data_IF_753315700947
#
_entry.id   IF_753315700947
#
_cell.length_a   1.000
_cell.length_b   1.000
_cell.length_c   1.000
_cell.angle_alpha   90.00
_cell.angle_beta   90.00
_cell.angle_gamma   90.00
#
_symmetry.space_group_name_H-M   'P 1'
#
loop_
_entity.id
_entity.type
_entity.pdbx_description
1 polymer ?
#
# COMPACT_ATOMS: atom_id res chain seq x y z
N UNK A 1 20.26 -74.06 56.43
CA UNK A 1 21.21 -72.67 57.46
C UNK A 1 20.69 -71.10 56.62
N UNK A 2 19.51 -71.14 56.98
CA UNK A 2 19.08 -69.95 58.37
C UNK A 2 20.32 -68.94 57.90
N UNK A 3 19.64 -67.76 57.77
CA UNK A 3 18.60 -66.53 58.35
C UNK A 3 18.93 -65.34 57.92
N UNK A 4 18.22 -64.76 57.76
CA UNK A 4 18.20 -62.97 57.98
C UNK A 4 18.09 -62.83 59.52
N UNK A 5 18.18 -61.77 60.45
CA UNK A 5 17.29 -60.40 59.37
C UNK A 5 18.09 -59.02 59.83
N UNK A 6 17.63 -57.89 59.50
CA UNK A 6 17.64 -56.56 60.19
C UNK A 6 18.68 -55.59 60.44
N UNK A 7 17.91 -54.27 59.49
CA UNK A 7 18.15 -53.14 60.50
C UNK A 7 19.27 -51.84 60.04
N UNK A 8 18.07 -51.19 59.81
CA UNK A 8 18.72 -49.96 58.85
C UNK A 8 19.71 -48.76 59.82
N UNK A 9 20.57 -47.86 59.20
CA UNK A 9 19.77 -46.23 58.95
C UNK A 9 21.42 -45.84 58.66
N UNK A 10 20.66 -44.69 57.61
CA UNK A 10 21.30 -42.90 57.37
C UNK A 10 22.85 -42.66 57.01
N UNK A 11 22.86 -42.21 55.47
CA UNK A 11 24.03 -41.60 55.23
C UNK A 11 23.92 -40.29 54.72
N UNK A 12 24.47 -39.19 55.87
CA UNK A 12 24.12 -37.75 55.80
C UNK A 12 24.61 -37.29 54.33
N UNK A 13 24.28 -36.30 54.04
CA UNK A 13 24.78 -35.61 52.55
C UNK A 13 25.68 -34.61 52.79
N UNK A 14 26.48 -34.27 52.19
CA UNK A 14 27.35 -33.05 52.42
C UNK A 14 26.92 -32.10 51.35
N UNK A 15 26.88 -30.71 52.12
CA UNK A 15 26.38 -29.35 51.52
C UNK A 15 28.08 -29.02 51.56
N UNK A 16 28.23 -28.55 49.84
CA UNK A 16 29.52 -27.43 49.91
C UNK A 16 28.66 -26.10 49.55
N UNK A 17 29.21 -24.89 50.45
CA UNK A 17 29.06 -23.34 49.97
C UNK A 17 29.16 -23.15 48.67
N UNK A 18 28.14 -22.53 48.03
CA UNK A 18 28.61 -21.49 46.78
C UNK A 18 28.01 -20.48 47.42
N UNK A 19 28.91 -19.35 47.60
CA UNK A 19 28.64 -18.09 47.22
C UNK A 19 27.83 -17.64 46.52
N UNK A 20 26.86 -16.70 46.48
CA UNK A 20 25.74 -15.95 45.99
C UNK A 20 26.33 -14.84 44.82
N UNK A 21 26.46 -14.58 43.58
CA UNK A 21 26.48 -13.63 42.46
C UNK A 21 24.96 -13.13 42.72
N UNK A 22 25.27 -12.07 43.00
CA UNK A 22 23.93 -10.76 42.82
C UNK A 22 23.55 -10.60 40.88
N UNK A 23 22.31 -10.88 41.06
CA UNK A 23 22.09 -10.93 39.72
C UNK A 23 21.54 -9.12 38.81
N UNK A 24 22.08 -9.20 37.71
CA UNK A 24 22.28 -8.16 36.98
C UNK A 24 20.43 -7.96 36.91
N UNK A 25 19.71 -7.55 37.74
CA UNK A 25 17.88 -7.24 36.96
C UNK A 25 18.25 -6.09 36.94
N UNK A 26 18.49 -5.42 35.68
CA UNK A 26 18.55 -3.48 35.20
C UNK A 26 18.43 -3.32 34.03
N UNK A 27 18.55 -4.51 32.60
CA UNK A 27 18.71 -4.18 31.36
C UNK A 27 18.38 -4.87 30.98
N UNK A 28 17.02 -5.54 30.75
CA UNK A 28 16.17 -6.43 29.81
C UNK A 28 14.97 -5.28 29.39
N UNK A 29 14.43 -4.32 29.60
CA UNK A 29 13.26 -3.75 29.44
C UNK A 29 12.56 -2.75 28.20
N UNK A 30 14.02 -1.78 28.14
CA UNK A 30 14.17 -0.87 27.14
C UNK A 30 13.67 -0.75 25.81
N UNK A 31 14.66 -2.25 25.26
CA UNK A 31 14.21 -2.13 23.61
C UNK A 31 13.06 -2.31 22.96
N UNK A 32 12.63 -3.08 23.92
CA UNK A 32 10.74 -3.48 23.68
C UNK A 32 9.94 -2.27 23.68
N UNK A 33 9.87 -1.24 24.53
CA UNK A 33 9.28 -0.25 24.55
C UNK A 33 9.27 0.68 23.13
N UNK A 34 10.22 1.32 23.13
CA UNK A 34 10.51 1.92 21.94
C UNK A 34 10.56 1.01 20.40
N UNK A 35 11.17 0.07 20.41
CA UNK A 35 10.16 -0.80 19.02
C UNK A 35 8.79 -1.01 18.87
N UNK A 36 8.03 -1.14 19.96
CA UNK A 36 6.36 -0.81 19.56
C UNK A 36 5.94 0.07 19.92
N UNK A 37 6.47 1.54 20.00
CA UNK A 37 5.98 2.55 19.75
C UNK A 37 6.49 3.42 18.63
N UNK A 38 7.21 2.82 17.70
CA UNK A 38 7.76 2.95 16.39
C UNK A 38 6.53 2.01 15.14
N UNK A 39 6.46 0.72 15.90
CA UNK A 39 5.38 -0.22 15.18
C UNK A 39 3.66 0.53 15.39
N UNK A 40 3.28 0.85 16.15
CA UNK A 40 2.18 1.74 16.56
C UNK A 40 2.23 2.47 16.04
N UNK A 41 2.98 3.28 15.84
CA UNK A 41 3.34 4.48 14.78
C UNK A 41 3.12 4.45 13.35
N UNK A 42 3.62 3.68 12.85
CA UNK A 42 3.80 2.98 11.32
C UNK A 42 1.95 2.57 11.25
N UNK A 43 1.66 1.85 11.86
CA UNK A 43 0.24 1.21 12.09
C UNK A 43 -0.51 2.14 11.96
N UNK A 44 -0.66 3.13 13.25
CA UNK A 44 -1.30 4.09 12.83
C UNK A 44 -1.55 5.04 11.68
N UNK A 45 -0.47 5.61 11.03
CA UNK A 45 -0.04 6.12 10.19
C UNK A 45 -0.35 5.52 8.56
N UNK A 46 -0.53 4.61 8.27
CA UNK A 46 -1.19 3.60 7.87
C UNK A 46 -2.82 3.03 8.01
N UNK A 47 -2.91 3.59 8.85
CA UNK A 47 -4.94 3.27 9.48
C UNK A 47 -4.99 1.42 9.09
N UNK A 48 -4.06 0.75 10.10
CA UNK A 48 -4.20 -0.82 9.77
C UNK A 48 -4.82 -1.20 10.91
N UNK A 49 -6.62 -1.63 10.74
CA UNK A 49 -7.04 -2.10 11.50
C UNK A 49 -7.07 -3.38 11.98
N UNK A 50 -7.19 -3.73 13.51
CA UNK A 50 -7.24 -5.01 13.95
C UNK A 50 -8.53 -5.63 13.63
N UNK A 51 -8.89 -6.44 12.98
CA UNK A 51 -9.92 -7.39 12.50
C UNK A 51 -9.92 -8.65 13.27
N UNK A 52 -10.67 -9.45 13.49
CA UNK A 52 -11.57 -10.47 13.51
C UNK A 52 -10.76 -11.49 12.76
N UNK A 53 -10.76 -12.61 13.16
CA UNK A 53 -9.95 -13.55 11.80
C UNK A 53 -11.37 -13.91 11.04
N UNK A 54 -12.50 -13.27 11.69
CA UNK A 54 -13.78 -13.21 10.62
C UNK A 54 -14.19 -13.05 9.07
N UNK A 55 -12.94 -12.00 9.07
CA UNK A 55 -12.97 -11.50 8.15
C UNK A 55 -12.43 -12.19 6.69
N UNK A 56 -11.71 -13.29 7.17
CA UNK A 56 -11.12 -14.31 6.52
C UNK A 56 -11.88 -15.65 6.37
N UNK A 57 -13.10 -15.95 6.90
CA UNK A 57 -13.70 -16.61 6.68
C UNK A 57 -14.51 -16.44 5.23
N UNK A 58 -14.36 -17.42 4.04
CA UNK A 58 -15.19 -17.44 3.01
C UNK A 58 -16.36 -18.25 2.94
N UNK A 59 -17.67 -18.19 2.93
CA UNK A 59 -18.71 -18.08 2.37
C UNK A 59 -19.65 -18.48 1.78
N UNK A 60 -19.02 -19.18 0.36
CA UNK A 60 -19.35 -19.32 -1.10
C UNK A 60 -20.91 -19.08 -1.58
N UNK A 61 -21.57 -19.33 -0.12
CA UNK A 61 -23.66 -19.70 -0.52
C UNK A 61 -23.86 -17.87 -0.23
N UNK A 62 -23.33 -17.05 0.78
CA UNK A 62 -23.66 -16.08 1.19
C UNK A 62 -22.70 -15.01 -0.04
N UNK A 63 -21.72 -15.42 -0.30
CA UNK A 63 -21.13 -14.38 -1.46
C UNK A 63 -22.01 -14.56 -2.92
N UNK A 64 -21.62 -16.05 -3.21
CA UNK A 64 -22.94 -16.16 -4.21
C UNK A 64 -24.23 -15.80 -4.37
N UNK A 65 -24.86 -15.31 -3.09
CA UNK A 65 -26.28 -14.83 -2.66
C UNK A 65 -25.74 -12.92 -3.32
N UNK A 66 -25.15 -12.97 -2.46
CA UNK A 66 -24.92 -11.01 -2.99
C UNK A 66 -24.79 -10.62 -4.37
N UNK A 67 -23.87 -11.69 -5.10
CA UNK A 67 -23.25 -11.80 -6.19
C UNK A 67 -24.73 -11.58 -7.38
N UNK A 68 -25.42 -12.33 -7.26
CA UNK A 68 -26.31 -12.93 -7.77
C UNK A 68 -27.66 -11.47 -7.72
N UNK A 69 -27.78 -11.50 -6.58
CA UNK A 69 -28.69 -10.01 -6.11
C UNK A 69 -28.18 -8.63 -6.97
N UNK A 70 -26.86 -8.73 -6.91
CA UNK A 70 -26.22 -7.62 -7.84
C UNK A 70 -26.66 -6.44 -7.22
N UNK A 71 -26.48 -5.83 -5.79
CA UNK A 71 -27.12 -4.35 -5.36
C UNK A 71 -26.52 -3.14 -6.10
N UNK A 72 -25.27 -3.22 -6.18
CA UNK A 72 -24.51 -2.13 -7.01
C UNK A 72 -25.37 -1.71 -8.57
N UNK A 73 -26.32 -2.46 -9.04
CA UNK A 73 -27.11 -1.76 -10.36
C UNK A 73 -28.18 -0.75 -9.97
N UNK A 74 -28.39 -0.81 -8.76
CA UNK A 74 -29.48 0.07 -8.61
C UNK A 74 -28.72 1.67 -7.64
N UNK A 75 -27.72 1.73 -7.31
CA UNK A 75 -26.55 2.80 -6.89
C UNK A 75 -25.27 2.62 -7.60
N UNK A 76 -25.07 3.57 -8.10
CA UNK A 76 -23.45 3.77 -8.72
C UNK A 76 -22.35 4.02 -7.66
N UNK A 77 -22.68 4.19 -6.56
CA UNK A 77 -21.96 4.69 -5.56
C UNK A 77 -22.15 3.41 -4.38
N UNK A 78 -22.55 2.54 -4.32
CA UNK A 78 -22.57 1.51 -3.67
C UNK A 78 -21.36 1.06 -2.96
N UNK A 79 -20.44 0.42 -3.27
CA UNK A 79 -19.08 0.26 -2.59
C UNK A 79 -18.61 1.89 -2.55
N UNK A 80 -18.05 1.61 -1.35
CA UNK A 80 -17.22 2.95 -0.28
C UNK A 80 -16.32 2.79 -0.03
N UNK A 81 -15.90 1.20 0.31
CA UNK A 81 -14.56 1.08 1.03
C UNK A 81 -14.29 -0.18 0.78
N UNK A 82 -12.62 -0.57 0.49
CA UNK A 82 -11.92 -1.33 -0.08
C UNK A 82 -10.77 -2.01 1.24
N UNK A 83 -11.10 -3.05 1.66
CA UNK A 83 -10.07 -3.37 2.63
C UNK A 83 -9.18 -4.78 1.95
N UNK A 84 -7.89 -3.73 2.18
CA UNK A 84 -7.04 -4.98 1.69
C UNK A 84 -6.16 -5.74 2.53
N UNK A 85 -5.65 -7.34 2.52
CA UNK A 85 -5.29 -8.06 3.78
C UNK A 85 -3.46 -7.79 3.44
N UNK A 86 -3.14 -7.76 4.65
CA UNK A 86 -1.14 -6.98 4.76
C UNK A 86 -0.35 -8.17 3.46
N UNK A 87 -1.10 -9.04 2.98
CA UNK A 87 -0.36 -10.09 2.20
C UNK A 87 -0.63 -9.89 1.06
N UNK A 88 -2.06 -9.29 0.50
CA UNK A 88 -1.86 -8.76 -0.59
C UNK A 88 -1.20 -7.59 -1.33
N UNK A 89 -1.24 -6.67 -0.02
CA UNK A 89 -0.53 -5.44 -0.09
C UNK A 89 0.78 -5.58 -0.18
N UNK A 90 1.45 -6.18 0.91
CA UNK A 90 3.05 -6.66 0.62
C UNK A 90 2.93 -7.14 -0.97
N UNK A 91 2.85 -7.88 -1.41
CA UNK A 91 2.72 -8.50 -3.09
C UNK A 91 2.24 -7.95 -3.79
N UNK A 92 1.90 -6.76 -3.91
CA UNK A 92 1.45 -5.76 -4.75
C UNK A 92 2.82 -4.94 -4.79
N UNK A 93 2.99 -4.31 -2.84
CA UNK A 93 4.22 -3.46 -3.24
C UNK A 93 5.67 -4.20 -3.38
N UNK A 94 5.88 -4.96 -3.72
CA UNK A 94 6.92 -6.11 -4.29
C UNK A 94 7.11 -5.67 -5.42
N UNK A 95 5.92 -6.26 -6.18
CA UNK A 95 5.90 -6.42 -7.46
C UNK A 95 6.03 -5.07 -8.02
N UNK A 96 5.38 -3.65 -7.76
CA UNK A 96 5.45 -2.14 -7.94
C UNK A 96 6.92 -2.04 -7.74
N UNK A 97 7.41 -2.21 -6.88
CA UNK A 97 8.77 -1.92 -6.86
C UNK A 97 10.32 -2.70 -7.79
N UNK A 98 9.66 -3.77 -8.12
CA UNK A 98 10.62 -4.20 -9.12
C UNK A 98 10.45 -3.80 -10.35
N UNK A 99 8.76 -3.45 -10.72
CA UNK A 99 8.30 -2.54 -12.24
C UNK A 99 9.59 -1.41 -12.62
N UNK A 100 10.05 -0.88 -10.91
CA UNK A 100 10.92 0.55 -11.51
C UNK A 100 10.13 1.65 -12.34
N UNK A 101 10.59 1.80 -13.12
CA UNK A 101 9.92 3.10 -13.78
C UNK A 101 8.90 2.49 -14.80
N UNK A 102 8.62 1.31 -15.29
CA UNK A 102 7.72 0.83 -15.83
C UNK A 102 6.17 0.69 -15.28
N UNK A 103 5.42 0.70 -15.75
CA UNK A 103 4.17 0.45 -15.13
C UNK A 103 4.04 -1.72 -15.28
N UNK A 104 3.63 -1.72 -14.11
CA UNK A 104 2.88 -3.30 -13.81
C UNK A 104 1.90 -3.61 -14.02
N UNK A 105 1.00 -4.69 -13.85
CA UNK A 105 -0.41 -4.57 -13.76
C UNK A 105 -0.59 -6.68 -12.50
N UNK A 106 -1.17 -6.57 -11.97
CA UNK A 106 -2.03 -7.63 -11.43
C UNK A 106 -3.29 -7.75 -11.16
N UNK A 107 -3.92 -8.95 -10.72
CA UNK A 107 -5.24 -8.84 -10.35
C UNK A 107 -5.15 -9.68 -9.09
N UNK A 108 -6.60 -9.16 -8.42
CA UNK A 108 -6.88 -9.24 -7.33
C UNK A 108 -7.78 -10.15 -6.93
N UNK A 109 -7.34 -10.78 -5.98
CA UNK A 109 -8.48 -12.43 -5.56
C UNK A 109 -9.22 -11.78 -4.35
N UNK A 110 -10.45 -12.00 -4.24
CA UNK A 110 -11.42 -11.90 -2.67
C UNK A 110 -12.82 -11.91 -2.94
N UNK A 111 -13.43 -10.98 -2.19
CA UNK A 111 -14.92 -11.26 -1.99
C UNK A 111 -15.48 -9.95 -1.47
N UNK A 112 -17.07 -9.76 -1.96
CA UNK A 112 -17.81 -8.77 -1.62
C UNK A 112 -18.33 -8.94 -0.18
N UNK A 113 -18.59 -8.24 0.37
CA UNK A 113 -19.31 -8.23 1.89
C UNK A 113 -19.99 -6.70 2.01
N UNK A 114 -21.27 -6.19 1.11
CA UNK A 114 -22.01 -5.35 1.34
C UNK A 114 -21.26 -4.49 0.54
N UNK A 115 -21.44 -3.02 1.31
CA UNK A 115 -20.50 -1.79 0.53
C UNK A 115 -19.55 -2.09 0.31
N UNK A 116 -18.55 -3.03 1.06
CA UNK A 116 -17.03 -3.31 1.08
C UNK A 116 -16.69 -4.17 -0.01
N UNK A 117 -15.75 -3.92 -0.45
CA UNK A 117 -14.56 -4.84 -1.22
C UNK A 117 -13.66 -5.23 -0.43
N UNK A 118 -13.23 -6.97 -0.22
CA UNK A 118 -12.04 -7.31 0.52
C UNK A 118 -11.20 -8.07 0.00
N UNK A 119 -10.07 -7.81 -0.53
CA UNK A 119 -9.23 -8.01 -1.21
C UNK A 119 -8.31 -8.87 -0.40
N UNK A 120 -8.39 -10.23 -0.74
CA UNK A 120 -8.06 -11.23 0.22
C UNK A 120 -6.30 -11.75 -0.46
N UNK A 121 -5.73 -11.61 -1.73
CA UNK A 121 -4.52 -12.34 -2.29
C UNK A 121 -4.64 -11.44 -3.70
N UNK A 122 -3.29 -11.09 -4.44
CA UNK A 122 -2.98 -10.68 -5.43
C UNK A 122 -1.77 -11.84 -5.79
N UNK A 123 -1.71 -11.50 -7.21
CA UNK A 123 -0.57 -11.95 -8.25
C UNK A 123 -0.47 -11.17 -9.33
N UNK A 124 0.33 -11.19 -9.77
CA UNK A 124 1.03 -10.32 -11.14
C UNK A 124 0.91 -11.04 -12.09
N UNK A 125 0.80 -10.15 -13.08
CA UNK A 125 0.66 -10.82 -14.69
C UNK A 125 1.71 -10.47 -15.04
N UNK A 126 2.25 -11.47 -16.00
CA UNK A 126 3.65 -11.04 -16.55
C UNK A 126 3.37 -10.57 -18.05
N UNK A 127 2.88 -9.29 -17.96
CA UNK A 127 2.93 -7.99 -18.63
C UNK A 127 3.08 -6.98 -17.37
N UNK A 128 4.09 -5.90 -18.99
CA UNK A 128 4.87 -5.01 -18.18
C UNK A 128 3.90 -3.82 -19.51
N UNK A 129 3.60 -2.67 -18.82
CA UNK A 129 2.95 -1.88 -19.29
C UNK A 129 4.09 -0.45 -20.02
N UNK A 130 3.53 -0.11 -20.79
CA UNK A 130 3.47 1.68 -21.37
C UNK A 130 2.44 2.11 -21.26
N UNK A 131 2.67 3.03 -21.33
CA UNK A 131 1.48 4.37 -21.58
C UNK A 131 0.71 4.44 -23.17
N UNK A 132 1.76 3.76 -23.88
CA UNK A 132 0.87 3.91 -25.28
C UNK A 132 0.63 2.52 -25.99
N UNK A 133 0.97 1.62 -25.12
CA UNK A 133 0.92 0.01 -25.52
C UNK A 133 0.41 -0.75 -24.47
N UNK A 134 -0.99 -1.61 -24.93
CA UNK A 134 -1.43 -2.67 -23.60
C UNK A 134 -1.16 -3.49 -24.90
N UNK A 135 -0.02 -4.63 -24.77
CA UNK A 135 0.23 -5.53 -25.85
C UNK A 135 0.43 -6.70 -25.07
N UNK A 136 -0.79 -6.96 -24.16
CA UNK A 136 -0.37 -8.93 -23.94
C UNK A 136 -1.73 -9.34 -23.28
N UNK A 137 -2.75 -8.30 -23.73
CA UNK A 137 -4.06 -9.05 -23.55
C UNK A 137 -4.54 -10.28 -23.50
N UNK A 138 -4.24 -11.20 -24.42
CA UNK A 138 -4.44 -12.38 -25.03
C UNK A 138 -3.17 -13.48 -23.97
N UNK A 139 -2.25 -13.06 -23.97
CA UNK A 139 -1.21 -13.84 -22.83
C UNK A 139 -1.80 -13.97 -21.31
N UNK A 140 -2.34 -12.87 -21.20
CA UNK A 140 -2.68 -13.04 -19.84
C UNK A 140 -3.84 -13.05 -19.44
N UNK A 141 -4.85 -13.36 -20.37
CA UNK A 141 -6.11 -14.01 -19.77
C UNK A 141 -5.39 -15.54 -19.89
N UNK A 142 -4.91 -16.32 -20.73
CA UNK A 142 -4.39 -17.67 -20.85
C UNK A 142 -4.19 -17.46 -19.30
N UNK A 143 -3.07 -16.97 -19.22
CA UNK A 143 -2.37 -16.97 -17.71
C UNK A 143 -3.70 -16.86 -16.43
N UNK A 144 -4.34 -16.01 -16.70
CA UNK A 144 -5.14 -15.75 -15.64
C UNK A 144 -6.45 -17.12 -15.47
N UNK A 145 -6.68 -17.62 -16.23
CA UNK A 145 -7.88 -18.46 -16.34
C UNK A 145 -6.69 -20.02 -16.03
N UNK A 146 -5.58 -20.36 -16.11
CA UNK A 146 -4.64 -21.07 -15.53
C UNK A 146 -4.22 -20.85 -13.67
N UNK A 147 -4.07 -19.80 -14.01
CA UNK A 147 -3.49 -19.37 -12.33
C UNK A 147 -5.00 -19.40 -11.54
N UNK A 148 -6.28 -18.88 -11.94
CA UNK A 148 -7.52 -19.41 -11.07
C UNK A 148 -8.00 -20.44 -10.64
N UNK A 149 -7.58 -21.50 -11.91
CA UNK A 149 -8.15 -23.05 -11.94
C UNK A 149 -6.48 -23.56 -10.93
N UNK A 150 -5.77 -23.19 -10.71
CA UNK A 150 -4.47 -23.53 -9.79
C UNK A 150 -4.87 -23.12 -8.38
N UNK A 151 -5.07 -22.29 -8.31
CA UNK A 151 -5.36 -21.39 -6.64
C UNK A 151 -7.02 -22.30 -6.30
N UNK A 152 -7.81 -22.15 -7.36
CA UNK A 152 -9.13 -23.43 -6.78
C UNK A 152 -8.50 -24.57 -6.36
N UNK A 153 -7.87 -25.47 -7.24
CA UNK A 153 -6.86 -26.92 -6.51
C UNK A 153 -6.25 -26.67 -5.57
N UNK A 154 -6.10 -25.61 -4.90
CA UNK A 154 -5.32 -24.94 -3.84
C UNK A 154 -6.24 -25.07 -2.41
N UNK A 155 -7.22 -24.99 -2.64
CA UNK A 155 -8.45 -24.82 -1.80
C UNK A 155 -8.69 -23.59 -1.51
N UNK A 156 -8.26 -22.48 -2.55
CA UNK A 156 -8.41 -20.85 -2.24
C UNK A 156 -9.98 -20.91 -3.36
N UNK A 157 -10.89 -20.35 -2.65
CA UNK A 157 -12.00 -20.49 -3.26
C UNK A 157 -12.69 -18.72 -3.54
N UNK A 158 -12.29 -18.04 -2.76
CA UNK A 158 -12.47 -16.30 -3.89
C UNK A 158 -11.92 -16.28 -5.10
N UNK A 159 -12.85 -15.69 -5.77
CA UNK A 159 -12.63 -15.29 -7.48
C UNK A 159 -12.20 -14.09 -7.58
N UNK A 160 -11.85 -13.65 -8.45
CA UNK A 160 -11.37 -12.51 -9.16
C UNK A 160 -12.48 -11.68 -8.68
N UNK A 161 -11.80 -10.14 -7.88
CA UNK A 161 -12.41 -9.25 -7.42
C UNK A 161 -12.10 -7.83 -7.96
N UNK A 162 -10.85 -7.35 -9.10
CA UNK A 162 -10.23 -6.35 -9.61
C UNK A 162 -8.96 -6.49 -10.17
N UNK A 163 -8.08 -5.36 -10.47
CA UNK A 163 -7.04 -5.42 -10.79
C UNK A 163 -6.48 -4.69 -10.27
N UNK A 164 -4.64 -4.29 -10.16
CA UNK A 164 -4.06 -3.28 -9.90
C UNK A 164 -3.20 -3.29 -10.86
N UNK A 165 -2.73 -1.68 -10.63
CA UNK A 165 -1.59 -1.15 -11.32
C UNK A 165 -0.56 -0.42 -10.96
N UNK A 166 0.55 -0.06 -10.89
CA UNK A 166 1.30 0.59 -10.82
C UNK A 166 1.66 2.09 -11.52
N UNK A 167 1.70 3.48 -10.42
CA UNK A 167 2.10 4.83 -11.88
C UNK A 167 3.22 4.71 -10.84
N UNK A 168 4.24 4.86 -11.62
CA UNK A 168 6.09 5.63 -10.99
C UNK A 168 5.89 7.10 -10.78
N UNK A 169 6.05 7.75 -10.06
CA UNK A 169 6.18 8.86 -9.20
C UNK A 169 5.07 10.16 -10.06
N UNK A 170 3.70 9.39 -10.61
CA UNK A 170 2.79 10.91 -11.23
C UNK A 170 1.62 10.53 -10.27
N UNK A 171 1.48 9.65 -9.28
CA UNK A 171 0.61 9.34 -8.22
C UNK A 171 -1.03 8.48 -8.51
N UNK A 172 -1.59 8.55 -7.55
CA UNK A 172 -2.79 7.46 -7.69
C UNK A 172 -3.82 7.94 -8.37
N UNK A 173 -4.05 7.59 -9.72
CA UNK A 173 -4.97 8.13 -10.28
C UNK A 173 -5.92 7.64 -11.71
N UNK A 174 -6.39 7.22 -12.17
CA UNK A 174 -6.53 6.43 -13.33
C UNK A 174 -6.79 7.24 -15.30
N UNK A 175 -5.91 7.27 -15.89
CA UNK A 175 -5.68 7.32 -16.93
C UNK A 175 -6.94 7.43 -17.81
N UNK A 176 -7.27 8.24 -19.10
CA UNK A 176 -8.16 7.56 -19.88
C UNK A 176 -8.33 5.83 -20.58
N UNK A 177 -7.23 5.54 -20.18
CA UNK A 177 -6.87 4.21 -20.57
C UNK A 177 -7.36 3.43 -19.67
N UNK A 178 -6.94 3.64 -18.25
CA UNK A 178 -7.69 2.67 -17.53
C UNK A 178 -8.66 3.00 -17.02
N UNK A 179 -9.38 3.97 -17.15
CA UNK A 179 -10.85 4.26 -17.45
C UNK A 179 -11.52 3.41 -18.29
N UNK A 180 -11.37 3.20 -19.52
CA UNK A 180 -11.81 2.52 -20.51
C UNK A 180 -11.59 0.87 -19.81
N UNK A 181 -10.27 0.84 -19.76
CA UNK A 181 -10.27 -0.65 -18.71
C UNK A 181 -10.68 -0.77 -18.10
N UNK A 182 -11.06 -0.39 -16.88
CA UNK A 182 -12.16 -0.52 -15.75
C UNK A 182 -13.53 -0.39 -16.28
N UNK A 183 -14.00 0.42 -16.85
CA UNK A 183 -15.08 0.05 -17.29
C UNK A 183 -15.70 -0.43 -18.30
N UNK A 184 -14.62 -1.46 -19.22
CA UNK A 184 -14.97 -2.71 -19.68
C UNK A 184 -15.26 -3.64 -18.56
N UNK A 185 -14.20 -3.76 -17.67
CA UNK A 185 -14.12 -4.89 -16.37
C UNK A 185 -15.34 -4.83 -15.80
N UNK A 186 -15.56 -3.93 -15.66
CA UNK A 186 -17.18 -3.88 -14.29
C UNK A 186 -18.05 -3.83 -15.30
N UNK A 187 -18.02 -3.69 -16.57
CA UNK A 187 -19.40 -4.43 -17.97
C UNK A 187 -19.52 -5.88 -17.43
N UNK A 188 -18.56 -6.33 -17.69
CA UNK A 188 -18.59 -7.96 -18.04
C UNK A 188 -17.84 -8.70 -16.56
N UNK A 189 -17.43 -7.87 -15.98
CA UNK A 189 -16.62 -9.14 -14.74
C UNK A 189 -17.12 -8.49 -12.98
N UNK A 190 -18.02 -7.85 -13.30
CA UNK A 190 -18.50 -7.41 -11.97
C UNK A 190 -19.39 -8.07 -10.76
N UNK A 191 -18.91 -7.71 -9.55
CA UNK A 191 -18.22 -6.44 -9.18
C UNK A 191 -16.97 -6.46 -9.31
N UNK A 192 -16.20 -5.10 -9.98
CA UNK A 192 -14.43 -5.21 -10.16
C UNK A 192 -14.20 -3.89 -9.43
N UNK A 193 -12.60 -3.69 -8.84
CA UNK A 193 -11.98 -2.42 -8.86
C UNK A 193 -10.75 -2.23 -9.05
N UNK A 194 -10.41 -1.24 -9.15
CA UNK A 194 -8.86 -0.99 -9.83
C UNK A 194 -8.31 -0.49 -8.67
N UNK A 195 -7.11 -1.14 -8.83
CA UNK A 195 -6.10 -0.39 -7.34
C UNK A 195 -4.60 0.16 -7.98
N UNK A 196 -4.20 1.86 -7.84
CA UNK A 196 -3.38 2.08 -8.10
C UNK A 196 -2.05 2.60 -6.94
N UNK A 197 -0.75 2.02 -7.40
CA UNK A 197 0.05 1.89 -6.21
C UNK A 197 1.21 2.91 -6.98
N UNK A 198 1.91 4.00 -6.34
CA UNK A 198 2.64 4.60 -6.93
C UNK A 198 3.80 4.28 -5.63
N UNK A 199 4.80 2.84 -6.28
CA UNK A 199 6.09 2.54 -5.54
C UNK A 199 7.14 3.77 -5.33
N UNK A 200 7.67 4.64 -5.97
CA UNK A 200 8.69 5.63 -6.03
C UNK A 200 8.14 6.74 -4.89
N UNK A 201 6.59 7.38 -5.40
CA UNK A 201 6.16 7.92 -4.06
C UNK A 201 6.22 7.22 -2.71
N UNK A 202 5.69 6.23 -2.58
CA UNK A 202 5.99 5.11 -1.25
C UNK A 202 7.05 5.48 -0.40
N UNK A 203 7.99 5.13 -1.55
CA UNK A 203 9.30 5.09 -0.53
C UNK A 203 10.21 6.83 -0.52
N UNK A 204 9.04 7.58 -1.03
CA UNK A 204 9.99 8.98 -1.31
C UNK A 204 9.43 9.32 0.90
N UNK A 205 8.00 8.90 0.33
CA UNK A 205 7.11 9.74 1.54
C UNK A 205 7.21 8.96 3.07
N UNK A 206 7.54 7.85 2.73
CA UNK A 206 7.86 6.79 3.70
C UNK A 206 6.09 5.74 4.43
N UNK A 207 4.76 6.87 3.25
CA UNK A 207 3.99 6.08 3.09
C UNK A 207 3.41 5.33 2.08
N UNK A 208 2.72 4.30 2.33
CA UNK A 208 2.38 3.42 1.09
C UNK A 208 1.42 4.39 0.59
N UNK A 209 1.62 4.51 -0.70
CA UNK A 209 0.75 5.75 -1.96
C UNK A 209 0.31 4.40 -2.77
N UNK A 210 -1.12 4.68 -2.57
CA UNK A 210 -2.40 3.19 -2.84
C UNK A 210 -3.65 4.29 -3.26
N UNK A 211 -4.21 4.08 -3.80
CA UNK A 211 -5.96 4.39 -4.13
C UNK A 211 -6.60 3.48 -4.67
N UNK A 212 -7.81 3.22 -4.41
CA UNK A 212 -8.67 2.54 -5.08
C UNK A 212 -9.80 3.20 -5.71
N UNK A 213 -10.24 2.60 -7.12
CA UNK A 213 -11.15 3.30 -7.57
C UNK A 213 -11.85 2.42 -8.48
N UNK A 214 -13.50 3.22 -8.91
CA UNK A 214 -13.87 2.83 -9.59
C UNK A 214 -14.86 3.61 -10.85
N UNK A 215 -15.09 3.08 -11.39
CA UNK A 215 -15.84 4.14 -12.89
C UNK A 215 -17.09 4.30 -12.78
N UNK A 216 -17.78 5.56 -12.92
CA UNK A 216 -19.06 5.88 -13.05
C UNK A 216 -19.86 5.04 -14.46
N UNK A 217 -20.49 4.35 -14.09
CA UNK A 217 -21.74 3.76 -15.48
C UNK A 217 -21.83 5.19 -16.64
N UNK A 218 -22.05 4.81 -17.88
CA UNK A 218 -22.27 5.95 -19.08
C UNK A 218 -23.44 6.59 -18.77
N UNK A 219 -23.37 7.57 -19.08
CA UNK A 219 -24.97 8.67 -18.95
C UNK A 219 -25.19 9.55 -17.18
N UNK A 220 -23.90 8.59 -16.60
CA UNK A 220 -23.98 9.28 -14.86
C UNK A 220 -23.42 10.70 -14.85
N UNK A 221 -24.06 11.02 -14.43
CA UNK A 221 -23.52 12.50 -13.94
C UNK A 221 -23.22 12.38 -12.69
N UNK A 222 -21.92 12.58 -11.91
CA UNK A 222 -21.76 12.43 -10.72
C UNK A 222 -22.58 13.71 -9.93
N UNK A 223 -23.00 13.85 -8.17
CA UNK A 223 -23.54 15.46 -8.05
C UNK A 223 -21.68 15.90 -8.14
N UNK A 224 -21.92 17.07 -8.48
CA UNK A 224 -21.00 18.17 -8.10
C UNK A 224 -20.04 18.37 -6.31
N UNK A 225 -19.27 17.16 -5.99
CA UNK A 225 -18.71 16.84 -5.07
C UNK A 225 -17.05 16.99 -5.26
N UNK A 226 -16.87 17.77 -4.20
CA UNK A 226 -15.74 17.78 -3.07
C UNK A 226 -14.41 17.71 -3.83
N UNK A 227 -13.32 18.48 -3.50
CA UNK A 227 -11.82 18.21 -3.86
C UNK A 227 -11.25 17.00 -3.49
N UNK A 228 -11.02 16.28 -4.63
CA UNK A 228 -10.45 15.36 -4.62
C UNK A 228 -8.64 15.82 -3.97
N UNK A 229 -8.24 14.72 -3.15
CA UNK A 229 -6.86 14.86 -2.82
C UNK A 229 -6.18 15.29 -3.76
N UNK A 230 -5.08 16.47 -3.29
CA UNK A 230 -4.59 17.30 -4.25
C UNK A 230 -3.17 16.04 -4.27
N UNK A 231 -3.16 15.98 -5.40
CA UNK A 231 -2.01 15.07 -5.64
C UNK A 231 -0.81 16.42 -6.88
N UNK A 232 0.45 16.08 -6.48
CA UNK A 232 1.50 16.57 -7.72
C UNK A 232 0.96 15.92 -8.37
N UNK A 233 0.49 16.55 -10.11
CA UNK A 233 0.32 15.22 -10.88
C UNK A 233 1.81 16.18 -12.12
N UNK A 234 2.60 15.30 -12.32
CA UNK A 234 3.35 16.02 -13.57
C UNK A 234 2.91 16.94 -15.08
N UNK A 235 3.55 17.85 -15.22
CA UNK A 235 2.88 18.56 -16.52
C UNK A 235 2.51 17.92 -17.80
N UNK A 236 3.10 16.66 -17.78
CA UNK A 236 2.85 15.52 -19.32
C UNK A 236 1.36 14.87 -19.03
N UNK A 237 0.90 14.51 -17.85
CA UNK A 237 0.28 13.72 -17.85
C UNK A 237 -1.47 14.62 -16.50
N UNK A 238 -0.75 16.46 -16.30
CA UNK A 238 -2.16 16.88 -16.03
C UNK A 238 -3.56 17.20 -16.87
N UNK A 239 -3.12 16.92 -18.54
CA UNK A 239 -4.39 17.25 -18.74
C UNK A 239 -5.24 15.69 -19.51
N UNK A 240 -4.58 14.60 -19.47
CA UNK A 240 -5.36 13.59 -18.76
C UNK A 240 -6.27 13.37 -17.46
N UNK A 241 -5.50 13.33 -16.89
CA UNK A 241 -5.96 13.51 -15.21
C UNK A 241 -7.14 14.40 -15.35
N UNK A 242 -7.04 15.70 -15.92
CA UNK A 242 -8.16 16.52 -15.92
C UNK A 242 -9.16 16.81 -16.74
N UNK A 243 -9.36 15.73 -17.78
CA UNK A 243 -10.40 14.97 -18.84
C UNK A 243 -10.87 14.41 -18.01
N UNK A 244 -10.33 12.83 -17.33
CA UNK A 244 -11.00 11.72 -16.75
C UNK A 244 -11.44 11.84 -15.04
N UNK A 245 -10.53 12.61 -14.33
CA UNK A 245 -10.94 12.85 -12.98
C UNK A 245 -12.41 12.62 -12.59
N UNK A 246 -13.30 13.15 -13.15
CA UNK A 246 -14.56 13.38 -12.85
C UNK A 246 -15.46 11.98 -13.49
N UNK A 247 -14.85 10.92 -14.07
CA UNK A 247 -15.78 9.72 -14.44
C UNK A 247 -15.20 8.43 -13.62
N UNK A 248 -14.34 8.56 -12.78
CA UNK A 248 -14.65 7.74 -11.25
C UNK A 248 -14.85 8.43 -9.88
N UNK A 249 -14.44 7.73 -8.67
CA UNK A 249 -14.45 8.04 -7.56
C UNK A 249 -13.67 7.37 -6.96
N UNK A 250 -12.65 7.62 -6.17
CA UNK A 250 -11.67 6.64 -4.59
C UNK A 250 -12.95 6.17 -3.73
N UNK A 251 -12.35 4.65 -3.17
CA UNK A 251 -13.20 4.22 -2.50
C UNK A 251 -12.19 4.51 -0.69
N UNK A 252 -12.92 4.30 -0.06
CA UNK A 252 -12.17 4.29 1.22
C UNK A 252 -10.71 3.02 1.57
N UNK A 253 -9.69 3.25 1.33
CA UNK A 253 -8.75 2.13 1.65
C UNK A 253 -8.64 1.72 3.22
N UNK A 254 -8.96 0.40 3.60
CA UNK A 254 -8.15 0.25 4.95
C UNK A 254 -7.20 -1.43 4.63
N UNK A 255 -7.10 -1.33 5.70
CA UNK A 255 -6.24 -2.83 5.66
C UNK A 255 -6.39 -3.73 7.04
N UNK A 256 -6.35 -4.73 7.02
CA UNK A 256 -6.65 -5.55 7.55
C UNK A 256 -5.04 -7.09 7.87
N UNK A 257 -5.19 -7.48 8.43
CA UNK A 257 -4.44 -8.67 9.22
C UNK A 257 -4.94 -9.25 10.04
N UNK A 258 -4.43 -10.94 10.03
CA UNK A 258 -4.91 -12.06 11.02
C UNK A 258 -3.88 -12.07 12.18
N UNK A 259 -4.68 -12.59 13.34
CA UNK A 259 -3.79 -12.82 14.68
C UNK A 259 -2.75 -13.33 14.34
N UNK A 260 -2.49 -14.32 13.39
CA UNK A 260 -1.01 -15.02 13.30
C UNK A 260 -0.13 -13.84 11.85
N UNK A 261 -0.71 -13.44 11.45
CA UNK A 261 0.13 -12.07 10.58
C UNK A 261 0.88 -11.15 11.75
N UNK A 262 -0.07 -10.74 12.32
CA UNK A 262 0.30 -9.60 13.46
C UNK A 262 1.43 -10.25 14.60
N UNK A 263 1.51 -11.73 14.96
CA UNK A 263 2.32 -12.08 15.62
C UNK A 263 3.57 -12.68 14.71
N UNK A 264 3.74 -12.94 13.34
CA UNK A 264 4.65 -13.02 12.47
C UNK A 264 5.63 -11.69 12.43
N UNK A 265 4.41 -10.49 11.78
CA UNK A 265 5.57 -9.13 11.66
C UNK A 265 6.23 -8.33 12.92
N UNK A 266 5.58 -9.17 14.17
CA UNK A 266 5.93 -9.02 15.47
C UNK A 266 7.77 -9.65 15.38
N UNK A 267 7.47 -10.94 15.21
CA UNK A 267 8.73 -11.55 15.35
C UNK A 267 9.80 -11.15 13.97
N UNK A 268 9.45 -10.69 13.03
CA UNK A 268 10.38 -9.95 11.78
C UNK A 268 10.94 -8.51 12.27
N UNK A 269 9.67 -8.18 12.97
CA UNK A 269 10.64 -6.69 13.62
C UNK A 269 11.65 -7.01 14.12
N UNK A 270 12.00 -7.72 15.23
CA UNK A 270 13.27 -8.14 15.72
C UNK A 270 14.30 -8.15 15.26
N UNK A 271 14.00 -8.61 14.10
CA UNK A 271 15.14 -9.07 12.89
C UNK A 271 15.54 -7.94 12.36
N UNK A 272 14.45 -7.17 11.58
CA UNK A 272 14.31 -6.37 10.62
C UNK A 272 14.47 -4.85 11.31
N UNK A 273 14.43 -4.59 12.54
CA UNK A 273 14.83 -2.88 12.43
C UNK A 273 15.71 -2.33 12.23
N UNK A 274 17.32 -3.22 11.39
CA UNK A 274 18.20 -2.91 11.83
C UNK A 274 18.51 -2.08 10.15
N UNK A 275 17.50 -2.69 9.31
CA UNK A 275 17.16 -1.95 7.78
C UNK A 275 16.21 -0.90 7.80
N UNK A 276 15.67 -0.82 8.78
CA UNK A 276 15.19 0.63 9.20
C UNK A 276 15.83 1.79 9.45
N UNK A 277 17.14 1.68 9.99
CA UNK A 277 18.19 2.29 10.37
C UNK A 277 19.02 2.41 9.32
N UNK A 278 19.49 1.56 8.64
CA UNK A 278 19.90 1.29 7.36
C UNK A 278 19.51 2.17 5.94
N UNK A 279 18.22 2.40 6.00
CA UNK A 279 17.66 3.14 4.74
C UNK A 279 17.96 4.45 4.65
N UNK A 280 18.82 4.64 3.36
CA UNK A 280 19.14 6.28 2.83
C UNK A 280 17.55 6.03 1.96
N UNK A 281 16.82 7.23 2.50
CA UNK A 281 15.79 7.63 1.05
C UNK A 281 16.22 8.55 0.11
N UNK A 282 17.63 9.04 0.41
CA UNK A 282 18.40 9.96 -0.36
C UNK A 282 19.23 9.46 -1.51
N UNK A 283 19.53 8.40 -1.52
CA UNK A 283 20.41 7.61 -2.32
C UNK A 283 19.71 7.31 -3.30
N UNK A 284 18.42 6.59 -2.49
CA UNK A 284 17.80 5.56 -3.28
C UNK A 284 16.65 5.97 -4.26
N UNK A 285 16.52 7.38 -4.69
CA UNK A 285 15.62 8.36 -5.19
C UNK A 285 16.20 9.70 -5.68
N UNK A 286 17.79 9.64 -6.29
CA UNK A 286 18.03 10.92 -6.70
C UNK A 286 17.13 11.12 -8.29
N UNK A 287 17.21 10.39 -8.90
CA UNK A 287 16.52 10.61 -10.20
C UNK A 287 15.22 10.50 -10.10
N UNK A 288 14.40 10.76 -8.82
CA UNK A 288 12.87 11.18 -8.45
C UNK A 288 12.83 12.66 -8.12
N UNK A 289 14.01 12.62 -7.03
CA UNK A 289 14.11 14.04 -7.07
C UNK A 289 14.05 15.38 -7.96
N UNK A 290 15.30 15.01 -8.74
CA UNK A 290 15.74 16.11 -9.67
C UNK A 290 14.78 15.85 -10.80
N UNK A 291 13.23 14.88 -11.25
CA UNK A 291 12.77 14.74 -11.83
C UNK A 291 11.46 15.92 -11.40
N UNK A 292 11.54 15.73 -10.50
CA UNK A 292 10.35 16.74 -9.32
C UNK A 292 10.54 18.19 -9.60
N UNK A 293 12.08 18.27 -9.28
CA UNK A 293 12.63 19.74 -9.64
C UNK A 293 12.56 20.40 -11.08
N UNK A 294 13.17 19.40 -12.04
CA UNK A 294 12.72 19.42 -13.22
C UNK A 294 11.66 20.35 -13.34
N UNK A 295 10.18 18.80 -13.03
CA UNK A 295 8.72 19.75 -13.58
C UNK A 295 8.50 20.83 -12.98
N UNK A 296 8.81 20.90 -11.60
CA UNK A 296 8.17 22.10 -10.77
C UNK A 296 8.74 23.70 -11.72
N UNK A 297 10.12 23.41 -12.06
CA UNK A 297 10.84 24.46 -13.07
C UNK A 297 9.77 24.88 -14.36
N UNK A 298 9.48 23.51 -15.19
CA UNK A 298 8.32 24.10 -15.86
C UNK A 298 7.27 24.38 -16.10
N UNK A 299 6.56 24.04 -14.41
CA UNK A 299 5.52 24.62 -13.59
C UNK A 299 5.61 26.34 -13.92
N UNK A 300 6.45 26.64 -13.36
CA UNK A 300 7.01 27.95 -12.83
C UNK A 300 7.24 28.85 -14.22
N UNK A 301 7.64 27.97 -14.90
CA UNK A 301 7.92 28.86 -16.42
C UNK A 301 6.95 28.73 -16.88
N UNK A 302 5.49 27.65 -17.17
CA UNK A 302 4.55 27.95 -17.55
C UNK A 302 3.76 29.06 -16.84
N UNK A 303 3.79 29.21 -15.82
CA UNK A 303 3.31 30.48 -14.52
C UNK A 303 3.93 31.59 -15.34
N UNK A 304 4.98 31.74 -15.16
CA UNK A 304 5.60 32.93 -15.87
C UNK A 304 5.64 33.60 -17.12
N UNK A 305 5.31 32.73 -18.44
CA UNK A 305 4.73 33.33 -19.84
C UNK A 305 3.61 34.02 -19.64
N UNK A 306 2.71 33.31 -18.74
CA UNK A 306 1.28 33.45 -18.77
C UNK A 306 1.27 34.62 -17.98
N UNK A 307 2.38 35.43 -17.30
CA UNK A 307 1.92 37.03 -16.98
C UNK A 307 2.63 37.90 -18.06
N UNK A 308 3.52 37.26 -18.32
CA UNK A 308 4.44 38.05 -19.73
C UNK A 308 3.35 38.75 -20.93
N UNK A 309 2.35 37.38 -21.08
CA UNK A 309 1.58 37.94 -22.18
C UNK A 309 0.03 38.42 -22.33
N UNK A 310 0.46 39.13 -21.20
CA UNK A 310 -0.54 40.59 -21.27
C UNK A 310 -2.11 39.88 -20.53
N UNK A 311 -2.58 40.61 -19.33
CA UNK A 311 -3.79 41.21 -19.29
C UNK A 311 -4.88 40.07 -18.82
N UNK A 312 -4.88 38.93 -17.85
CA UNK A 312 -5.64 38.07 -17.51
C UNK A 312 -5.97 37.46 -16.07
N UNK A 313 -7.23 37.54 -15.62
CA UNK A 313 -7.55 37.01 -14.56
C UNK A 313 -6.52 36.61 -13.35
N UNK A 314 -6.58 37.34 -13.10
CA UNK A 314 -5.46 37.58 -11.18
C UNK A 314 -6.10 35.86 -10.44
N UNK A 315 -7.36 35.93 -10.56
CA UNK A 315 -7.60 34.23 -9.40
C UNK A 315 -6.78 32.87 -10.28
N UNK A 316 -6.59 32.98 -11.56
CA UNK A 316 -6.45 31.59 -12.36
C UNK A 316 -4.54 31.27 -12.45
N UNK A 317 -3.94 32.40 -12.33
CA UNK A 317 -2.83 32.75 -12.14
C UNK A 317 -2.05 32.48 -10.87
N UNK A 318 -3.07 33.10 -9.69
CA UNK A 318 -2.92 33.10 -8.30
C UNK A 318 -3.23 31.58 -8.05
N UNK A 319 -3.83 30.73 -8.52
CA UNK A 319 -4.26 29.32 -8.26
C UNK A 319 -3.04 28.38 -8.91
N UNK A 320 -2.45 28.60 -10.25
CA UNK A 320 -1.59 28.56 -10.70
C UNK A 320 -0.10 28.54 -9.76
N UNK A 321 0.31 29.12 -9.38
CA UNK A 321 1.33 30.04 -8.23
C UNK A 321 1.52 29.42 -6.69
N UNK A 322 -0.03 29.17 -6.56
CA UNK A 322 -0.07 28.11 -5.27
C UNK A 322 -0.07 26.63 -5.22
N UNK A 323 -0.28 25.97 -6.69
CA UNK A 323 -0.56 24.52 -7.10
C UNK A 323 1.34 24.22 -6.86
N UNK A 324 1.90 25.32 -7.36
CA UNK A 324 3.50 25.44 -7.75
C UNK A 324 4.17 25.43 -6.55
N UNK A 325 3.61 26.76 -5.39
CA UNK A 325 4.62 26.43 -4.02
C UNK A 325 3.84 25.57 -3.52
N UNK A 326 2.67 24.79 -3.26
CA UNK A 326 2.45 23.41 -2.51
C UNK A 326 3.48 22.21 -3.49
N UNK A 327 3.37 22.30 -4.60
CA UNK A 327 4.31 21.50 -4.77
C UNK A 327 5.77 22.14 -4.43
N UNK A 328 6.46 23.02 -4.61
CA UNK A 328 7.82 23.09 -4.40
C UNK A 328 8.05 22.64 -2.34
N UNK A 329 7.18 23.21 -1.58
CA UNK A 329 7.14 22.84 -0.01
C UNK A 329 7.08 21.41 0.00
N UNK A 330 5.94 20.58 -1.11
CA UNK A 330 6.59 18.80 -0.76
C UNK A 330 7.82 18.39 -1.09
N UNK A 331 8.44 18.86 -2.26
CA UNK A 331 9.72 18.56 -1.93
C UNK A 331 10.59 18.69 -1.32
N UNK A 332 10.50 20.18 -0.62
CA UNK A 332 11.36 20.57 0.25
C UNK A 332 11.23 19.68 1.90
N UNK A 333 10.08 19.70 1.89
CA UNK A 333 9.96 18.42 3.24
C UNK A 333 10.16 16.89 3.18
N UNK A 334 10.30 16.48 1.60
CA UNK A 334 11.06 15.02 1.56
C UNK A 334 12.45 15.26 1.57
N UNK A 335 12.83 16.43 1.08
CA UNK A 335 14.15 16.53 1.55
C UNK A 335 14.95 17.01 2.77
N UNK A 336 13.81 17.48 3.74
CA UNK A 336 14.22 17.71 4.69
C UNK A 336 14.28 16.27 5.92
N UNK A 337 13.09 15.85 5.20
CA UNK A 337 12.88 14.36 6.18
C UNK A 337 13.79 13.58 5.91
N UNK A 338 14.45 13.34 4.38
CA UNK A 338 15.61 12.62 4.10
C UNK A 338 17.03 12.78 5.01
N UNK A 339 17.27 14.67 4.85
CA UNK A 339 18.58 14.96 5.26
C UNK A 339 18.36 15.01 7.32
N UNK A 340 16.83 14.94 7.87
CA UNK A 340 16.96 14.37 9.15
C UNK A 340 17.39 13.10 9.80
N UNK A 341 16.68 12.50 8.32
CA UNK A 341 16.98 10.88 8.83
C UNK A 341 18.35 11.00 8.65
N UNK A 342 19.27 10.96 7.91
CA UNK A 342 20.80 11.37 7.93
C UNK A 342 21.47 12.27 8.76
N UNK A 343 20.98 13.04 9.94
CA UNK A 343 21.38 13.59 10.51
C UNK A 343 21.47 12.47 12.06
N UNK A 344 20.18 12.40 12.32
CA UNK A 344 19.89 11.27 13.54
C UNK A 344 20.93 10.02 13.74
N UNK A 345 20.88 9.67 12.54
CA UNK A 345 22.00 7.93 12.39
C UNK A 345 23.50 8.62 12.11
N UNK A 346 24.25 9.86 11.98
CA UNK A 346 24.87 10.61 12.42
C UNK A 346 25.38 11.09 13.72
N UNK A 347 24.52 11.26 14.28
CA UNK A 347 24.29 11.35 16.05
C UNK A 347 24.48 9.80 16.75
N UNK A 348 23.45 9.48 16.22
CA UNK A 348 23.93 7.55 17.12
C UNK A 348 24.63 6.97 16.53
N UNK A 349 25.65 6.89 15.57
CA UNK A 349 26.70 5.91 15.33
C UNK A 349 27.80 6.57 14.76
N UNK A 350 27.87 7.92 15.19
CA UNK A 350 29.40 8.97 14.74
C UNK A 350 29.70 8.19 16.69
N UNK A 351 31.32 7.80 16.60
CA UNK A 351 31.92 7.54 17.58
C UNK A 351 32.93 8.53 17.74
N UNK A 352 32.98 9.35 18.34
CA UNK A 352 34.10 10.41 18.64
C UNK A 352 35.30 9.42 19.02
#
# INVERSE_FOLDING_TARGET
MESEPAGAVEAMDTEMLVTSIPEPSLFATAPSIASDAARIAWEHANEVNEISDECLKYNAAVHQSIVNAKPWTNDPHYFKSVKISAVALLKMLIHAHSGGVYEIMGILIGKVAHETMIVMDSFPLPVQGTETRVNAQSEAYEFMALYTELVAKAGRRENVLGWYHSHPGYGCWLSGIDVSTQHTNQTYQEPFVAIVIDPTRTVSYGKVNLGAFRTYPEGYKPPDEGPSEYQSIPMDKIEDFGVHCKRYYSLEVSYFKSSLEKSIINMLWNKYWVNALNSDSTVAQLNHLTDLTKDLADKVENAAINVDRMNFDNGRLQDKLAKCSKDAAKISLEQVNAIIGHMIKDDIFKVY
#
